data_IF_161880612669
#
_entry.id   IF_161880612669
#
_cell.length_a   1.000
_cell.length_b   1.000
_cell.length_c   1.000
_cell.angle_alpha   90.00
_cell.angle_beta   90.00
_cell.angle_gamma   90.00
#
_symmetry.space_group_name_H-M   'P 1'
#
loop_
_entity.id
_entity.type
_entity.pdbx_description
1 polymer ?
#
# COMPACT_ATOMS: atom_id res chain seq x y z
N UNK A 1 20.04 -47.36 -23.21
CA UNK A 1 20.39 -46.86 -21.54
C UNK A 1 20.15 -45.41 -21.37
N UNK A 2 19.70 -44.18 -21.85
CA UNK A 2 19.91 -43.16 -21.82
C UNK A 2 19.21 -42.26 -20.91
N UNK A 3 18.53 -42.93 -19.91
CA UNK A 3 17.14 -41.98 -19.37
C UNK A 3 17.91 -41.34 -18.51
N UNK A 4 18.51 -42.08 -17.55
CA UNK A 4 18.66 -41.61 -15.90
C UNK A 4 19.95 -39.97 -16.48
N UNK A 5 20.26 -39.81 -16.94
CA UNK A 5 21.22 -38.92 -16.70
C UNK A 5 20.17 -37.23 -16.99
N UNK A 6 19.01 -37.71 -18.03
CA UNK A 6 18.32 -36.36 -18.04
C UNK A 6 17.49 -36.51 -17.03
N UNK A 7 16.89 -37.33 -16.32
CA UNK A 7 16.36 -37.45 -14.54
C UNK A 7 17.10 -36.86 -14.03
N UNK A 8 18.50 -36.79 -13.90
CA UNK A 8 19.03 -36.24 -12.87
C UNK A 8 19.22 -34.90 -13.22
N UNK A 9 19.62 -34.34 -14.59
CA UNK A 9 19.90 -33.19 -14.80
C UNK A 9 18.36 -32.45 -14.15
N UNK A 10 17.14 -32.84 -14.60
CA UNK A 10 16.04 -32.14 -14.57
C UNK A 10 15.70 -31.99 -13.03
N UNK A 11 16.07 -33.08 -12.08
CA UNK A 11 16.31 -33.37 -10.60
C UNK A 11 17.17 -32.12 -10.23
N UNK A 12 18.30 -31.59 -10.60
CA UNK A 12 19.08 -30.68 -10.27
C UNK A 12 18.49 -29.44 -10.55
N UNK A 13 17.70 -29.56 -11.45
CA UNK A 13 17.41 -27.70 -11.68
C UNK A 13 16.23 -27.60 -10.52
N UNK A 14 15.30 -28.70 -10.71
CA UNK A 14 13.75 -28.85 -10.31
C UNK A 14 14.65 -27.98 -8.43
N UNK A 15 15.65 -28.67 -8.20
CA UNK A 15 16.42 -27.89 -7.21
C UNK A 15 16.76 -26.69 -6.54
N UNK A 16 17.38 -26.45 -7.21
CA UNK A 16 17.71 -25.01 -7.71
C UNK A 16 17.09 -24.03 -7.81
N UNK A 17 15.85 -24.41 -8.79
CA UNK A 17 14.60 -23.41 -8.73
C UNK A 17 13.78 -23.41 -7.07
N UNK A 18 13.75 -24.67 -6.64
CA UNK A 18 13.28 -24.55 -5.03
C UNK A 18 14.17 -24.03 -4.11
N UNK A 19 15.44 -23.96 -4.32
CA UNK A 19 16.18 -23.20 -3.56
C UNK A 19 16.11 -21.37 -3.44
N UNK A 20 16.07 -20.87 -5.18
CA UNK A 20 15.61 -19.49 -5.60
C UNK A 20 14.09 -19.32 -5.16
N UNK A 21 13.38 -20.07 -5.10
CA UNK A 21 11.65 -19.57 -4.55
C UNK A 21 11.11 -19.33 -3.20
N UNK A 22 11.90 -20.09 -2.21
CA UNK A 22 11.86 -19.34 -0.61
C UNK A 22 11.97 -17.83 -0.58
N UNK A 23 13.26 -17.46 -1.36
CA UNK A 23 13.63 -16.15 -1.02
C UNK A 23 12.78 -15.02 -1.80
N UNK A 24 12.30 -15.50 -3.00
CA UNK A 24 11.09 -14.70 -3.52
C UNK A 24 9.64 -15.02 -3.70
N UNK A 25 9.52 -16.16 -2.35
CA UNK A 25 8.33 -16.49 -2.01
C UNK A 25 8.52 -15.14 -0.49
N UNK A 26 9.36 -15.02 -0.09
CA UNK A 26 9.65 -13.86 1.19
C UNK A 26 9.44 -12.77 0.72
N UNK A 27 10.05 -12.34 -0.58
CA UNK A 27 10.10 -11.34 -0.23
C UNK A 27 9.36 -10.73 -1.00
N UNK A 28 7.79 -11.27 -1.75
CA UNK A 28 6.90 -10.61 -2.18
C UNK A 28 5.86 -10.50 -1.18
N UNK A 29 6.01 -11.61 -0.20
CA UNK A 29 4.93 -11.27 1.09
C UNK A 29 5.94 -10.12 2.13
N UNK A 30 6.50 -9.67 1.99
CA UNK A 30 7.44 -8.71 2.63
C UNK A 30 6.97 -7.49 2.02
N UNK A 31 7.02 -7.47 0.81
CA UNK A 31 6.42 -6.27 0.03
C UNK A 31 5.17 -5.92 -0.07
N UNK A 32 4.57 -7.33 0.00
CA UNK A 32 3.18 -7.01 -0.15
C UNK A 32 2.57 -6.31 1.57
N UNK A 33 3.39 -6.99 2.38
CA UNK A 33 3.15 -6.52 3.99
C UNK A 33 3.36 -5.37 3.86
N UNK A 34 4.19 -4.30 3.35
CA UNK A 34 5.15 -3.04 3.48
C UNK A 34 3.21 -2.31 2.93
N UNK A 35 2.99 -2.27 1.71
CA UNK A 35 1.90 -1.55 1.36
C UNK A 35 0.68 -1.77 2.08
N UNK A 36 0.32 -2.86 2.84
CA UNK A 36 -0.77 -2.67 4.00
C UNK A 36 -0.53 -1.69 5.36
N UNK A 37 0.84 -1.80 5.77
CA UNK A 37 1.29 -1.25 6.81
C UNK A 37 1.24 0.72 6.32
N UNK A 38 1.47 1.30 5.22
CA UNK A 38 1.14 2.71 4.60
C UNK A 38 -0.08 2.63 4.73
N UNK A 39 -0.81 1.88 3.99
CA UNK A 39 -2.20 2.07 3.93
C UNK A 39 -3.35 2.18 5.63
N UNK A 40 -2.81 1.66 6.60
CA UNK A 40 -3.15 1.43 7.60
C UNK A 40 -2.79 2.82 8.45
N UNK A 41 -1.61 3.26 8.30
CA UNK A 41 -1.36 4.41 8.99
C UNK A 41 -1.67 5.63 8.56
N UNK A 42 -2.43 5.43 7.22
CA UNK A 42 -2.82 6.54 6.81
C UNK A 42 -4.73 6.67 7.08
N UNK A 43 -5.11 5.85 7.04
CA UNK A 43 -6.54 5.52 7.66
C UNK A 43 -6.47 5.73 9.30
N UNK A 44 -5.99 5.10 9.78
CA UNK A 44 -5.16 5.43 10.97
C UNK A 44 -5.29 6.95 11.69
N UNK A 45 -4.33 7.47 10.63
CA UNK A 45 -4.42 9.12 11.12
C UNK A 45 -6.15 9.79 10.32
N UNK A 46 -7.11 9.75 9.87
CA UNK A 46 -7.83 10.21 9.52
C UNK A 46 -9.18 9.85 10.12
N UNK A 47 -8.83 8.42 10.84
CA UNK A 47 -9.78 7.87 12.36
C UNK A 47 -9.53 9.20 13.35
N UNK A 48 -7.58 8.96 13.50
CA UNK A 48 -8.00 9.72 14.81
C UNK A 48 -7.83 11.45 14.46
N UNK A 49 -7.38 11.80 13.20
CA UNK A 49 -8.10 13.68 12.77
C UNK A 49 -9.58 13.32 13.19
N UNK A 50 -10.27 12.30 12.48
CA UNK A 50 -11.80 12.70 12.66
C UNK A 50 -12.18 12.64 13.91
N UNK A 51 -11.78 11.68 14.62
CA UNK A 51 -12.50 11.67 15.91
C UNK A 51 -11.70 12.75 17.09
N UNK A 52 -10.34 13.17 17.11
CA UNK A 52 -10.43 14.65 17.68
C UNK A 52 -11.02 16.10 17.13
N UNK A 53 -11.14 15.51 16.02
CA UNK A 53 -12.09 16.84 14.90
C UNK A 53 -13.50 16.81 15.72
N UNK A 54 -14.42 15.60 15.84
CA UNK A 54 -15.57 15.25 16.66
C UNK A 54 -15.74 16.00 18.21
N UNK A 55 -14.83 15.68 18.88
CA UNK A 55 -14.66 15.62 20.46
C UNK A 55 -14.03 17.20 20.80
N UNK A 56 -13.21 17.94 19.38
CA UNK A 56 -13.40 19.44 19.44
C UNK A 56 -14.80 20.14 19.30
N UNK A 57 -15.15 19.48 18.25
CA UNK A 57 -16.40 20.00 17.61
C UNK A 57 -17.83 20.22 18.96
N UNK A 58 -17.73 18.92 19.49
CA UNK A 58 -18.31 18.73 21.11
C UNK A 58 -18.28 19.46 22.18
N UNK A 59 -17.09 19.74 22.62
CA UNK A 59 -16.83 21.02 23.61
C UNK A 59 -16.80 22.33 23.12
N UNK A 60 -16.70 23.22 22.02
CA UNK A 60 -16.70 24.22 21.15
C UNK A 60 -18.23 24.52 20.75
N UNK A 61 -19.06 23.80 21.08
CA UNK A 61 -20.37 23.84 20.95
C UNK A 61 -20.87 24.56 18.96
N UNK A 62 -19.45 24.83 18.32
CA UNK A 62 -19.50 25.35 17.47
C UNK A 62 -20.11 23.67 16.09
N UNK A 63 -20.82 24.19 15.48
CA UNK A 63 -21.34 22.98 14.19
C UNK A 63 -20.68 22.96 13.24
N UNK A 64 -20.44 21.51 12.59
CA UNK A 64 -19.69 20.69 12.14
C UNK A 64 -18.56 21.32 11.72
N UNK A 65 -17.65 21.55 11.78
CA UNK A 65 -16.62 22.21 11.90
C UNK A 65 -15.17 21.13 11.47
N UNK A 66 -15.31 20.11 12.40
CA UNK A 66 -13.99 19.06 12.35
C UNK A 66 -14.38 18.06 10.81
N UNK A 67 -15.48 17.97 10.51
CA UNK A 67 -16.64 17.17 9.15
C UNK A 67 -15.97 17.97 8.21
N UNK A 68 -15.95 19.95 8.16
CA UNK A 68 -15.34 20.68 6.88
C UNK A 68 -14.03 20.36 6.95
N UNK A 69 -13.49 20.37 7.95
CA UNK A 69 -11.92 20.08 7.89
C UNK A 69 -11.07 18.77 7.13
N UNK A 70 -12.04 17.70 8.06
CA UNK A 70 -12.07 16.66 7.07
C UNK A 70 -12.26 16.33 5.83
N UNK A 71 -13.12 16.98 5.17
CA UNK A 71 -13.71 17.03 4.04
C UNK A 71 -13.07 17.68 3.11
N UNK A 72 -12.62 19.14 3.50
CA UNK A 72 -11.49 19.99 2.82
C UNK A 72 -10.03 19.45 2.54
N UNK A 73 -9.31 18.64 4.23
CA UNK A 73 -8.28 18.29 3.72
C UNK A 73 -8.10 16.84 2.68
N UNK A 74 -9.27 16.06 2.78
CA UNK A 74 -9.29 14.54 2.11
C UNK A 74 -9.93 15.60 0.27
N UNK A 75 -10.68 16.24 0.43
CA UNK A 75 -10.42 17.31 -0.85
C UNK A 75 -9.28 17.88 -2.00
N UNK A 76 -8.49 18.57 -0.64
CA UNK A 76 -7.19 18.45 -1.17
C UNK A 76 -6.12 17.60 -1.66
N UNK A 77 -6.13 16.70 -0.94
CA UNK A 77 -6.03 15.80 -0.84
C UNK A 77 -6.05 14.89 -2.48
N UNK A 78 -6.95 14.64 -2.63
CA UNK A 78 -7.73 14.07 -4.22
C UNK A 78 -7.24 15.68 -5.23
N UNK A 79 -7.32 16.59 -5.40
CA UNK A 79 -6.82 17.55 -5.92
C UNK A 79 -5.13 17.67 -6.29
N UNK A 80 -4.82 17.11 -5.06
CA UNK A 80 -2.87 17.20 -5.43
C UNK A 80 -2.44 15.27 -6.27
N UNK A 81 -3.26 14.54 -6.05
CA UNK A 81 -3.00 13.66 -6.95
C UNK A 81 -3.30 13.57 -8.50
N UNK A 82 -4.56 14.46 -8.49
CA UNK A 82 -4.80 14.75 -10.15
C UNK A 82 -4.34 15.53 -10.74
N UNK A 83 -3.59 16.65 -10.06
CA UNK A 83 -2.80 17.52 -10.35
C UNK A 83 -1.41 17.09 -11.02
N UNK A 84 -0.82 16.03 -9.73
CA UNK A 84 0.34 15.10 -10.10
C UNK A 84 0.47 14.11 -11.39
N UNK A 85 -1.07 13.89 -11.85
CA UNK A 85 -1.18 12.51 -12.89
C UNK A 85 -1.14 13.78 -14.13
N UNK A 86 -1.69 14.81 -14.15
CA UNK A 86 -1.54 15.78 -15.69
C UNK A 86 0.15 16.06 -15.78
N UNK A 87 0.95 16.02 -14.89
CA UNK A 87 2.10 16.99 -15.05
C UNK A 87 3.11 15.15 -16.08
N UNK A 88 2.42 14.25 -15.99
CA UNK A 88 2.51 12.91 -15.95
C UNK A 88 2.38 12.81 -17.62
N UNK A 89 1.31 13.13 -17.98
CA UNK A 89 0.74 12.96 -19.60
C UNK A 89 1.38 13.91 -20.69
N UNK A 90 1.66 14.86 -20.15
CA UNK A 90 2.26 16.37 -21.34
C UNK A 90 3.98 16.18 -21.29
N UNK A 91 4.19 15.21 -21.42
CA UNK A 91 5.84 14.74 -21.17
C UNK A 91 6.26 13.74 -21.90
N UNK A 92 5.72 13.27 -23.19
CA UNK A 92 5.58 12.97 -24.51
C UNK A 92 5.38 13.17 -25.63
#
# INVERSE_FOLDING_TARGET
MANHHDDDALARRIAAAREAEPSRRDGRKREESQGWSVALEFVGAMLVGGFLGWVIDRWAGTGPWGMIMLLLLGFATGLRSVLRQQKKIDGE
#
